data_IF_655354149239
#
_entry.id   IF_655354149239
#
_cell.length_a   1.000
_cell.length_b   1.000
_cell.length_c   1.000
_cell.angle_alpha   90.00
_cell.angle_beta   90.00
_cell.angle_gamma   90.00
#
_symmetry.space_group_name_H-M   'P 1'
#
loop_
_entity.id
_entity.type
_entity.pdbx_description
1 polymer ?
#
# COMPACT_ATOMS: atom_id res chain seq x y z
N UNK A 1 -25.44 -10.58 6.81
CA UNK A 1 -25.16 -10.91 5.28
C UNK A 1 -24.42 -9.42 5.12
N UNK A 2 -22.98 -9.36 4.67
CA UNK A 2 -22.29 -8.69 4.58
C UNK A 2 -22.51 -8.48 2.81
N UNK A 3 -23.40 -7.52 2.10
CA UNK A 3 -23.18 -7.48 0.96
C UNK A 3 -22.45 -7.26 0.32
N UNK A 4 -21.70 -8.10 -0.73
CA UNK A 4 -20.69 -8.01 -1.55
C UNK A 4 -20.57 -6.99 -2.49
N UNK A 5 -20.29 -5.99 -2.47
CA UNK A 5 -20.47 -5.22 -3.81
C UNK A 5 -19.84 -5.13 -4.43
N UNK A 6 -19.91 -4.71 -5.87
CA UNK A 6 -19.41 -5.33 -7.23
C UNK A 6 -18.21 -4.24 -7.25
N UNK A 7 -17.00 -4.63 -7.89
CA UNK A 7 -15.75 -3.54 -8.41
C UNK A 7 -16.50 -2.32 -8.45
N UNK A 8 -16.93 -2.16 -9.16
CA UNK A 8 -17.80 -0.35 -9.94
C UNK A 8 -17.62 0.12 -8.67
N UNK A 9 -18.42 -0.43 -7.62
CA UNK A 9 -19.47 0.28 -5.98
C UNK A 9 -18.13 0.48 -5.28
N UNK A 10 -17.27 -0.39 -5.25
CA UNK A 10 -16.03 -0.20 -4.53
C UNK A 10 -15.03 0.74 -5.04
N UNK A 11 -15.13 0.92 -5.92
CA UNK A 11 -13.93 1.81 -6.92
C UNK A 11 -15.26 3.39 -7.04
N UNK A 12 -16.19 3.38 -7.01
CA UNK A 12 -16.52 4.27 -6.26
C UNK A 12 -16.82 4.94 -5.88
N UNK A 13 -17.13 4.16 -4.35
CA UNK A 13 -17.34 5.01 -2.71
C UNK A 13 -15.73 4.85 -2.23
N UNK A 14 -14.28 4.68 -3.18
CA UNK A 14 -13.25 5.25 -2.52
C UNK A 14 -12.91 6.31 -2.17
N UNK A 15 -12.64 6.44 -0.53
CA UNK A 15 -12.64 7.41 0.17
C UNK A 15 -13.50 7.91 0.57
N UNK A 16 -14.67 7.79 0.06
CA UNK A 16 -15.76 8.03 0.69
C UNK A 16 -15.81 8.24 2.25
N UNK A 17 -16.27 9.14 2.32
CA UNK A 17 -16.60 9.85 4.22
C UNK A 17 -14.99 9.26 4.83
N UNK A 18 -13.84 9.69 4.78
CA UNK A 18 -13.05 9.65 4.75
C UNK A 18 -12.20 10.94 5.33
N UNK A 19 -13.35 12.07 5.24
CA UNK A 19 -12.97 13.51 6.08
C UNK A 19 -14.15 13.88 7.12
N UNK A 20 -14.20 13.42 8.23
CA UNK A 20 -15.05 13.91 8.62
C UNK A 20 -15.37 15.25 9.76
N UNK A 21 -14.29 15.76 9.35
CA UNK A 21 -14.22 17.03 9.64
C UNK A 21 -14.92 18.59 8.42
N UNK A 22 -14.78 17.98 7.49
CA UNK A 22 -16.07 18.62 6.79
C UNK A 22 -16.98 18.31 6.22
N UNK A 23 -17.08 16.95 6.29
CA UNK A 23 -18.12 15.85 5.56
C UNK A 23 -17.96 16.23 4.09
N UNK A 24 -17.05 16.11 3.42
CA UNK A 24 -16.53 16.11 1.83
C UNK A 24 -16.62 14.33 1.61
N UNK A 25 -16.95 14.41 0.23
CA UNK A 25 -17.58 13.50 -0.19
C UNK A 25 -16.19 12.30 -0.75
N UNK A 26 -15.30 13.58 -1.08
CA UNK A 26 -14.10 13.22 -1.89
C UNK A 26 -13.13 13.07 -1.53
N UNK A 27 -12.41 12.18 -1.01
CA UNK A 27 -11.10 11.90 -0.18
C UNK A 27 -10.09 13.08 -0.10
N UNK A 28 -9.58 14.43 1.07
CA UNK A 28 -8.31 14.72 0.74
C UNK A 28 -7.68 14.42 0.31
N UNK A 29 -6.23 15.28 -0.42
CA UNK A 29 -4.74 15.38 -0.71
C UNK A 29 -4.34 15.91 0.66
N UNK A 30 -3.60 14.87 1.21
CA UNK A 30 -2.94 15.38 2.36
C UNK A 30 -1.63 15.81 2.29
N UNK A 31 -1.00 16.78 1.78
CA UNK A 31 0.04 17.34 2.05
C UNK A 31 1.43 17.65 3.00
N UNK A 32 0.70 17.26 4.41
CA UNK A 32 1.85 17.48 5.87
C UNK A 32 3.02 16.73 5.55
N UNK A 33 3.50 16.70 6.28
CA UNK A 33 4.96 15.93 5.95
C UNK A 33 4.90 15.54 7.48
N UNK A 34 4.36 16.05 8.64
CA UNK A 34 4.22 15.83 9.72
C UNK A 34 3.05 16.18 10.35
N UNK A 35 2.24 15.38 11.80
CA UNK A 35 1.30 15.59 12.11
C UNK A 35 1.55 16.00 13.89
N UNK A 36 0.41 16.57 14.17
CA UNK A 36 0.13 16.88 15.63
C UNK A 36 0.09 15.57 16.47
N UNK A 37 0.68 15.38 17.49
CA UNK A 37 -0.21 14.26 18.90
C UNK A 37 -1.13 15.23 19.32
N UNK A 38 -1.98 14.67 20.10
CA UNK A 38 -2.89 15.49 20.87
C UNK A 38 -2.41 15.77 22.44
N UNK A 39 -1.81 14.63 22.61
CA UNK A 39 -0.32 14.70 23.99
C UNK A 39 1.01 13.75 23.88
N UNK A 40 1.73 13.84 24.62
CA UNK A 40 2.90 13.17 24.88
C UNK A 40 3.22 11.81 24.58
N UNK A 41 3.53 10.74 23.99
CA UNK A 41 3.11 9.67 23.55
C UNK A 41 2.32 9.28 22.96
N UNK A 42 1.03 9.78 22.68
CA UNK A 42 -0.44 9.51 22.24
C UNK A 42 -0.43 10.02 20.17
N UNK A 43 -0.25 9.24 19.74
CA UNK A 43 -0.18 9.09 18.12
C UNK A 43 -1.66 9.29 17.30
N UNK A 44 -2.06 10.07 16.87
CA UNK A 44 -3.67 9.85 15.91
C UNK A 44 -3.62 8.59 14.85
N UNK A 45 -2.25 8.08 14.58
CA UNK A 45 -1.84 6.88 13.67
C UNK A 45 -1.19 7.43 12.22
N UNK A 46 -0.85 8.73 12.38
CA UNK A 46 -0.17 9.52 11.51
C UNK A 46 0.80 10.27 12.05
N UNK A 47 1.90 10.05 12.02
CA UNK A 47 3.18 11.04 12.51
C UNK A 47 3.83 11.50 11.45
N UNK A 48 4.44 10.69 10.70
CA UNK A 48 5.61 11.11 9.46
C UNK A 48 4.60 10.54 7.75
N UNK A 49 4.15 11.27 6.73
CA UNK A 49 3.96 11.02 5.93
C UNK A 49 4.49 10.02 5.11
N UNK A 50 6.41 9.96 4.97
CA UNK A 50 7.16 8.57 4.86
C UNK A 50 6.56 7.13 5.13
N UNK A 51 6.15 7.31 6.54
CA UNK A 51 5.73 6.34 6.92
C UNK A 51 4.17 5.84 7.01
N UNK A 52 3.58 6.67 7.38
CA UNK A 52 1.79 6.79 6.91
C UNK A 52 1.35 8.37 6.17
N UNK A 53 0.34 8.16 5.36
CA UNK A 53 -0.19 9.15 5.11
C UNK A 53 -1.50 8.86 4.84
N UNK A 54 -2.86 9.74 5.05
CA UNK A 54 -3.93 9.58 5.24
C UNK A 54 -4.94 9.20 3.71
N UNK A 55 -3.62 10.05 2.77
CA UNK A 55 -4.16 9.92 1.02
C UNK A 55 -3.28 8.41 0.68
N UNK A 56 -2.72 8.10 1.28
CA UNK A 56 -1.80 7.14 0.73
C UNK A 56 -3.00 5.66 1.80
N UNK A 57 -3.04 6.13 2.73
CA UNK A 57 -3.82 5.12 3.13
C UNK A 57 -5.64 4.67 2.45
N UNK A 58 -5.85 5.61 2.02
CA UNK A 58 -7.24 5.50 1.25
C UNK A 58 -6.92 4.81 0.13
N UNK A 59 -5.35 4.99 -0.54
CA UNK A 59 -5.53 3.93 -1.71
C UNK A 59 -5.98 2.74 -1.24
N UNK A 60 -4.35 2.19 -0.30
CA UNK A 60 -4.14 1.00 0.23
C UNK A 60 -5.46 0.48 0.78
N UNK A 61 -6.21 0.84 1.38
CA UNK A 61 -7.14 0.23 1.77
C UNK A 61 -8.90 -0.16 0.58
N UNK A 62 -8.44 0.74 -0.54
CA UNK A 62 -9.18 0.91 -2.00
C UNK A 62 -8.17 -0.49 -2.25
N UNK A 63 -7.81 -0.61 -2.83
CA UNK A 63 -6.50 -2.07 -3.53
C UNK A 63 -6.49 -3.37 -2.25
N UNK A 64 -6.87 -3.14 -1.12
CA UNK A 64 -7.06 -4.12 -0.21
C UNK A 64 -8.72 -4.92 -0.40
N UNK A 65 -9.66 -3.97 -0.93
CA UNK A 65 -10.92 -3.92 -1.13
C UNK A 65 -11.43 -4.88 -2.30
N UNK A 66 -10.68 -3.93 -3.47
CA UNK A 66 -10.97 -4.74 -4.87
C UNK A 66 -10.56 -6.19 -4.57
N UNK A 67 -9.06 -6.67 -3.85
CA UNK A 67 -8.02 -7.33 -4.35
C UNK A 67 -9.08 -8.84 -2.96
N UNK A 68 -9.95 -8.22 -2.30
CA UNK A 68 -10.41 -9.26 -1.30
C UNK A 68 -9.17 -9.22 -0.09
N UNK A 69 -8.12 -8.79 -0.14
CA UNK A 69 -6.97 -8.92 1.10
C UNK A 69 -7.14 -8.15 1.98
N UNK A 70 -6.70 -8.47 3.39
CA UNK A 70 -6.80 -7.68 4.45
C UNK A 70 -6.17 -6.40 4.99
N UNK A 71 -4.70 -6.34 3.70
CA UNK A 71 -4.15 -5.04 3.68
C UNK A 71 -3.42 -4.85 2.26
N UNK A 72 -3.25 -3.75 1.86
CA UNK A 72 -2.40 -3.64 0.64
C UNK A 72 -1.21 -2.32 0.97
N UNK A 73 -0.30 -2.64 0.23
CA UNK A 73 0.72 -1.66 0.62
C UNK A 73 1.27 -0.99 -1.11
N UNK A 74 1.03 0.33 -0.95
CA UNK A 74 1.90 1.04 -2.02
C UNK A 74 2.99 1.38 -1.60
N UNK A 75 3.97 1.45 -3.02
CA UNK A 75 4.93 1.95 -3.16
C UNK A 75 5.41 2.75 -4.23
N UNK A 76 6.20 3.32 -4.20
CA UNK A 76 6.27 4.49 -5.60
C UNK A 76 7.05 3.85 -6.35
N UNK A 77 7.30 2.76 -6.62
CA UNK A 77 7.44 2.05 -8.16
C UNK A 77 6.74 0.39 -7.98
N UNK A 78 6.54 -0.27 -9.24
CA UNK A 78 6.61 -1.61 -9.86
C UNK A 78 7.79 -2.38 -9.17
N UNK A 79 8.56 -2.19 -9.09
CA UNK A 79 10.40 -2.70 -8.45
C UNK A 79 10.20 -2.78 -7.11
N UNK A 80 9.92 -1.73 -6.64
CA UNK A 80 10.11 -1.49 -5.09
C UNK A 80 8.88 -2.08 -4.83
N UNK A 81 7.46 -2.45 -5.18
CA UNK A 81 6.34 -3.66 -4.82
C UNK A 81 7.03 -4.92 -5.26
N UNK A 82 7.73 -5.11 -6.28
CA UNK A 82 8.70 -6.57 -6.03
C UNK A 82 9.28 -7.18 -4.80
N UNK A 83 10.26 -6.18 -4.82
CA UNK A 83 11.26 -6.13 -3.52
C UNK A 83 10.85 -6.34 -2.67
N UNK A 84 9.77 -5.78 -2.12
CA UNK A 84 9.07 -5.65 -0.92
C UNK A 84 8.09 -7.05 -0.99
N UNK A 85 7.52 -7.33 -1.71
CA UNK A 85 7.14 -8.75 -1.85
C UNK A 85 7.97 -9.92 -1.45
N UNK A 86 8.65 -9.79 -2.14
CA UNK A 86 10.07 -11.14 -1.49
C UNK A 86 11.16 -10.95 -0.45
N UNK A 87 11.07 -9.75 -0.11
CA UNK A 87 11.32 -9.41 1.88
C UNK A 87 11.07 -10.35 2.51
N UNK A 88 9.48 -11.04 2.44
CA UNK A 88 8.54 -11.73 3.32
C UNK A 88 9.44 -13.44 3.05
N UNK A 89 10.23 -13.75 2.20
CA UNK A 89 10.59 -14.77 2.14
C UNK A 89 12.26 -15.04 2.77
N UNK A 90 12.74 -16.39 3.42
CA UNK A 90 13.53 -16.17 4.38
C UNK A 90 14.91 -16.35 2.81
N UNK A 91 16.01 -15.53 3.45
CA UNK A 91 17.22 -16.12 2.32
C UNK A 91 17.56 -17.97 1.91
N UNK A 92 17.82 -17.80 1.12
CA UNK A 92 17.90 -19.62 0.51
C UNK A 92 16.66 -20.11 0.20
N UNK A 93 15.71 -19.55 0.10
CA UNK A 93 14.13 -19.74 -0.72
C UNK A 93 14.07 -19.99 -1.89
N UNK A 94 13.60 -20.68 -2.99
CA UNK A 94 13.80 -21.36 -3.92
C UNK A 94 12.64 -20.40 -4.81
N UNK A 95 12.92 -19.95 -6.24
CA UNK A 95 11.88 -19.07 -6.33
C UNK A 95 11.88 -19.15 -8.00
N UNK A 96 11.12 -19.61 -8.76
CA UNK A 96 10.59 -20.18 -10.20
C UNK A 96 9.76 -18.92 -10.77
N UNK A 97 10.50 -18.49 -11.71
CA UNK A 97 9.76 -17.12 -12.47
C UNK A 97 9.80 -17.37 -13.99
N UNK A 98 9.18 -16.62 -15.01
CA UNK A 98 9.05 -16.62 -16.20
C UNK A 98 9.93 -16.37 -16.54
N UNK A 99 10.59 -16.86 -17.94
CA UNK A 99 12.30 -16.21 -18.32
C UNK A 99 12.19 -15.16 -18.78
N UNK A 100 11.06 -14.63 -19.35
CA UNK A 100 10.43 -13.37 -20.50
C UNK A 100 10.06 -12.67 -19.40
N UNK A 101 10.82 -11.90 -18.16
CA UNK A 101 10.18 -10.94 -17.08
C UNK A 101 10.84 -9.49 -17.98
N UNK A 102 10.10 -8.17 -16.86
CA UNK A 102 10.61 -7.05 -16.98
C UNK A 102 11.84 -6.84 -16.89
N UNK A 103 12.94 -6.73 -17.43
CA UNK A 103 14.48 -5.97 -17.04
C UNK A 103 15.14 -5.67 -15.97
N UNK A 104 14.37 -4.97 -15.44
CA UNK A 104 14.40 -4.66 -13.73
C UNK A 104 14.71 -5.73 -12.93
N UNK A 105 13.02 -6.49 -13.23
CA UNK A 105 13.00 -8.23 -12.26
C UNK A 105 13.99 -8.98 -12.34
N UNK A 106 14.59 -8.98 -13.59
CA UNK A 106 15.25 -10.05 -13.90
C UNK A 106 16.58 -9.86 -13.08
N UNK A 107 17.18 -8.52 -13.54
CA UNK A 107 18.58 -8.39 -12.93
C UNK A 107 18.64 -8.10 -11.55
N UNK A 108 17.24 -7.89 -10.78
CA UNK A 108 17.04 -8.38 -9.13
C UNK A 108 17.75 -9.67 -8.91
N UNK A 109 16.96 -10.63 -9.57
CA UNK A 109 16.58 -12.21 -9.13
C UNK A 109 18.26 -12.62 -9.02
N UNK A 110 19.14 -11.89 -10.73
CA UNK A 110 20.07 -12.81 -11.24
C UNK A 110 21.39 -12.41 -9.61
N UNK A 111 20.86 -10.83 -9.29
CA UNK A 111 21.81 -10.32 -7.97
C UNK A 111 21.79 -11.05 -6.65
N UNK A 112 20.27 -11.34 -6.49
CA UNK A 112 20.07 -11.98 -5.55
C UNK A 112 20.63 -13.43 -5.27
N UNK A 113 20.53 -14.28 -6.45
CA UNK A 113 20.86 -15.13 -6.72
C UNK A 113 22.51 -15.48 -6.11
N UNK A 114 23.63 -14.38 -6.58
CA UNK A 114 24.91 -14.35 -6.43
C UNK A 114 24.93 -13.93 -4.96
N UNK A 115 23.63 -13.77 -4.22
CA UNK A 115 24.24 -12.98 -3.02
C UNK A 115 23.58 -14.63 -1.71
N UNK A 116 22.86 -15.06 -2.35
CA UNK A 116 22.70 -16.54 -1.67
C UNK A 116 21.27 -16.63 -1.28
#
# INVERSE_FOLDING_TARGET
>A
MTEEYQLETILAHAGINSDEATGALASPIHFSTTYQHPEFGHSTGFDYTRTKNPTRATVEKTLAAIEKADYAIATSSGMSAIVLAFEIFPVGSKVVAARDLYGGSFRWFNDKEKEG
#
